data_IF_417410415643
#
_entry.id   IF_417410415643
#
_cell.length_a   1.000
_cell.length_b   1.000
_cell.length_c   1.000
_cell.angle_alpha   90.00
_cell.angle_beta   90.00
_cell.angle_gamma   90.00
#
_symmetry.space_group_name_H-M   'P 1'
#
loop_
_entity.id
_entity.type
_entity.pdbx_description
1 polymer ?
#
# COMPACT_ATOMS: atom_id res chain seq x y z
N UNK A 1 26.79 -5.94 6.73
CA UNK A 1 27.55 -5.22 8.11
C UNK A 1 26.23 -5.06 9.38
N UNK A 2 26.80 -6.19 10.28
CA UNK A 2 25.50 -6.14 11.44
C UNK A 2 25.46 -4.45 11.89
N UNK A 3 24.33 -5.05 12.19
CA UNK A 3 23.47 -3.48 13.13
C UNK A 3 23.55 -3.55 14.97
N UNK A 4 23.78 -4.87 15.23
CA UNK A 4 24.08 -5.15 16.64
C UNK A 4 24.93 -3.99 17.51
N UNK A 5 26.04 -3.86 17.20
CA UNK A 5 26.86 -2.17 17.90
C UNK A 5 25.97 -0.79 18.64
N UNK A 6 24.90 -1.07 17.81
CA UNK A 6 23.87 0.22 17.50
C UNK A 6 23.15 -0.44 17.82
N UNK A 7 22.62 -1.24 18.92
CA UNK A 7 21.41 -2.04 19.12
C UNK A 7 21.02 -0.93 20.39
N UNK A 8 21.38 -0.31 21.17
CA UNK A 8 20.77 0.63 21.96
C UNK A 8 20.23 1.84 21.79
N UNK A 9 21.34 2.50 20.62
CA UNK A 9 20.95 3.61 20.03
C UNK A 9 19.30 3.57 18.89
N UNK A 10 19.70 2.74 17.99
CA UNK A 10 18.38 2.19 16.99
C UNK A 10 16.81 1.93 18.35
N UNK A 11 17.51 1.60 19.27
CA UNK A 11 15.94 0.87 20.19
C UNK A 11 15.72 2.46 20.87
N UNK A 12 16.87 3.48 21.37
CA UNK A 12 16.31 4.82 22.28
C UNK A 12 15.44 5.48 21.33
N UNK A 13 15.97 5.68 19.85
CA UNK A 13 15.55 6.43 18.77
C UNK A 13 14.18 5.87 18.70
N UNK A 14 13.76 4.53 18.47
CA UNK A 14 12.71 4.00 17.92
C UNK A 14 11.53 4.44 18.84
N UNK A 15 12.05 4.39 20.37
CA UNK A 15 11.19 4.27 21.60
C UNK A 15 10.72 6.23 21.59
N UNK A 16 11.77 6.92 20.93
CA UNK A 16 11.83 8.34 21.19
C UNK A 16 10.88 8.87 19.71
N UNK A 17 10.19 8.08 19.24
CA UNK A 17 9.78 7.93 18.05
C UNK A 17 9.85 8.42 16.77
N UNK A 18 11.28 8.35 16.34
CA UNK A 18 12.06 8.63 16.06
C UNK A 18 11.24 6.91 14.22
N UNK A 19 11.94 8.13 13.15
CA UNK A 19 11.28 7.13 11.72
C UNK A 19 12.39 6.06 11.35
N UNK A 20 12.36 4.91 10.88
CA UNK A 20 13.41 4.02 10.70
C UNK A 20 14.57 5.15 9.24
N UNK A 21 13.95 5.94 8.86
CA UNK A 21 14.54 6.78 7.89
C UNK A 21 15.79 7.79 8.98
N UNK A 22 15.06 8.02 10.15
CA UNK A 22 15.64 8.81 10.40
C UNK A 22 16.96 8.04 11.19
N UNK A 23 16.58 6.66 11.83
CA UNK A 23 18.13 6.31 12.28
C UNK A 23 18.59 5.65 11.01
N UNK A 24 18.36 5.75 10.05
CA UNK A 24 19.04 4.89 9.01
C UNK A 24 20.35 6.32 8.68
N UNK A 25 19.68 7.80 8.79
CA UNK A 25 20.67 8.80 8.44
C UNK A 25 21.14 9.01 9.82
N UNK A 26 21.05 8.96 10.98
CA UNK A 26 21.65 8.93 12.29
C UNK A 26 22.89 8.09 12.37
N UNK A 27 22.96 6.96 11.80
CA UNK A 27 23.48 5.69 12.06
C UNK A 27 24.58 5.89 10.97
N UNK A 28 24.44 6.82 9.38
CA UNK A 28 25.05 7.10 8.47
C UNK A 28 26.00 8.52 8.81
N UNK A 29 25.24 9.39 9.50
CA UNK A 29 26.31 10.27 9.97
C UNK A 29 27.25 9.85 11.32
N UNK A 30 27.14 9.11 12.36
CA UNK A 30 28.02 8.18 13.15
C UNK A 30 29.06 7.66 12.57
N UNK A 31 29.32 7.18 11.22
CA UNK A 31 30.47 6.36 10.26
C UNK A 31 29.83 5.08 10.10
N UNK A 32 28.52 4.49 10.41
CA UNK A 32 27.75 3.36 9.89
C UNK A 32 28.10 3.35 8.07
N UNK A 33 28.87 2.55 7.56
CA UNK A 33 29.13 2.27 6.04
C UNK A 33 27.81 1.85 5.46
N UNK A 34 28.64 1.26 4.57
CA UNK A 34 27.56 0.77 3.47
C UNK A 34 26.28 -0.37 3.79
N UNK A 35 24.71 -0.52 3.52
CA UNK A 35 24.01 -1.20 3.97
C UNK A 35 23.26 -0.77 4.82
N UNK A 36 23.53 0.04 5.40
CA UNK A 36 22.82 1.06 6.54
C UNK A 36 21.58 2.09 5.61
N UNK A 37 20.37 1.14 5.19
CA UNK A 37 19.37 1.69 5.17
C UNK A 37 17.96 1.78 5.94
N UNK A 38 17.16 2.61 5.58
CA UNK A 38 16.26 2.26 6.41
C UNK A 38 15.26 1.03 6.25
N UNK A 39 15.36 -0.06 5.15
CA UNK A 39 15.10 -1.37 4.97
C UNK A 39 15.79 -2.56 6.12
N UNK A 40 17.36 -1.96 6.37
CA UNK A 40 18.23 -2.68 7.11
C UNK A 40 17.77 -2.54 8.45
N UNK A 41 17.20 -1.15 9.39
CA UNK A 41 16.96 -0.83 10.28
C UNK A 41 15.39 -1.51 10.43
N UNK A 42 14.80 -1.40 9.28
CA UNK A 42 13.41 -2.14 9.75
C UNK A 42 13.46 -3.35 9.89
N UNK A 43 13.93 -4.33 9.10
CA UNK A 43 14.32 -5.49 9.02
C UNK A 43 15.26 -6.02 10.73
N UNK A 44 15.97 -5.29 11.27
CA UNK A 44 16.51 -5.56 12.45
C UNK A 44 15.67 -5.23 13.87
N UNK A 45 14.80 -4.12 13.56
CA UNK A 45 13.94 -3.97 14.70
C UNK A 45 12.98 -5.37 14.59
N UNK A 46 12.23 -5.72 13.63
CA UNK A 46 11.31 -6.67 13.24
C UNK A 46 11.97 -7.57 13.86
N UNK A 47 13.32 -8.37 13.83
CA UNK A 47 13.79 -9.65 14.30
C UNK A 47 13.95 -9.18 16.14
N UNK A 48 14.03 -8.32 16.45
CA UNK A 48 14.09 -7.89 17.99
C UNK A 48 13.00 -7.48 18.50
N UNK A 49 11.94 -7.70 17.72
CA UNK A 49 10.16 -7.52 18.65
C UNK A 49 10.03 -6.61 18.18
N UNK A 50 10.33 -5.34 18.25
CA UNK A 50 10.72 -4.14 18.35
C UNK A 50 9.56 -3.12 17.17
N UNK A 51 8.42 -2.56 17.61
CA UNK A 51 7.31 -1.87 16.82
C UNK A 51 7.48 -0.40 17.81
N UNK A 52 7.81 0.81 16.62
CA UNK A 52 7.15 1.91 16.90
C UNK A 52 5.84 1.92 16.69
N UNK A 53 5.74 2.68 18.01
CA UNK A 53 4.34 2.82 18.30
C UNK A 53 3.90 4.26 18.10
N UNK A 54 3.12 4.81 16.57
CA UNK A 54 2.67 6.23 16.61
C UNK A 54 2.15 6.64 17.72
N UNK A 55 2.68 7.52 18.64
CA UNK A 55 2.13 8.50 19.23
C UNK A 55 1.14 9.33 19.03
N UNK A 56 -0.25 8.83 19.14
CA UNK A 56 -1.73 9.96 18.97
C UNK A 56 -1.54 10.95 19.20
N UNK A 57 -0.67 11.19 20.22
CA UNK A 57 -0.47 12.89 20.84
C UNK A 57 -0.12 13.92 20.07
N UNK A 58 -0.15 14.00 18.66
CA UNK A 58 -0.03 14.95 18.03
C UNK A 58 -1.24 14.89 16.98
N UNK A 59 -1.97 14.54 17.08
CA UNK A 59 -3.52 13.76 16.39
C UNK A 59 -4.39 14.72 17.31
N UNK A 60 -3.99 13.90 18.84
CA UNK A 60 -4.88 14.35 19.52
C UNK A 60 -4.67 16.25 20.15
N UNK A 61 -3.40 16.37 20.09
CA UNK A 61 -2.94 17.75 20.18
C UNK A 61 -4.22 18.84 19.05
N UNK A 62 -3.47 18.52 17.55
CA UNK A 62 -4.12 19.01 16.75
C UNK A 62 -6.18 18.95 16.68
N UNK A 63 -6.53 17.76 17.58
CA UNK A 63 -7.60 18.21 17.73
C UNK A 63 -8.12 18.84 18.80
N UNK A 64 -7.66 18.57 19.58
CA UNK A 64 -7.92 19.79 20.85
C UNK A 64 -7.86 21.14 20.77
N UNK A 65 -6.96 21.35 20.10
CA UNK A 65 -6.44 22.69 19.79
C UNK A 65 -7.76 23.29 18.47
N UNK A 66 -8.05 22.22 17.79
CA UNK A 66 -9.31 22.47 16.77
C UNK A 66 -10.56 22.71 17.54
N UNK A 67 -11.24 22.26 18.63
CA UNK A 67 -12.47 22.00 19.26
C UNK A 67 -12.15 23.37 20.22
N UNK A 68 -10.92 23.80 20.71
CA UNK A 68 -11.51 25.25 21.79
C UNK A 68 -11.53 26.31 20.98
N UNK A 69 -11.19 26.32 19.56
CA UNK A 69 -11.41 27.82 19.04
C UNK A 69 -13.01 27.69 18.66
N UNK A 70 -13.62 26.35 18.73
CA UNK A 70 -15.40 27.07 18.06
C UNK A 70 -16.12 27.42 18.89
N UNK A 71 -15.70 27.66 20.49
CA UNK A 71 -17.27 28.18 21.30
C UNK A 71 -17.28 29.74 21.55
N UNK A 72 -16.70 30.47 20.89
CA UNK A 72 -16.89 32.12 21.02
C UNK A 72 -16.63 32.87 19.90
N UNK A 73 -18.21 32.55 19.31
CA UNK A 73 -18.58 33.62 17.66
C UNK A 73 -18.66 34.94 18.54
N UNK A 74 -19.07 36.08 17.74
CA UNK A 74 -18.77 36.50 16.60
C UNK A 74 -18.12 37.58 15.80
N UNK A 75 -18.25 37.51 14.46
CA UNK A 75 -17.80 38.55 13.52
C UNK A 75 -16.58 39.40 13.85
N UNK A 76 -15.17 39.34 13.46
CA UNK A 76 -14.85 40.37 12.45
C UNK A 76 -13.24 39.94 11.53
N UNK A 77 -13.24 40.01 10.39
CA UNK A 77 -12.86 39.96 9.31
C UNK A 77 -11.03 40.23 9.65
N UNK A 78 -10.15 39.87 9.38
CA UNK A 78 -8.73 39.64 8.32
C UNK A 78 -7.41 39.00 9.03
N UNK A 79 -7.83 37.53 8.57
CA UNK A 79 -6.65 38.04 6.75
C UNK A 79 -5.54 36.81 7.31
N UNK A 80 -5.12 35.38 8.22
CA UNK A 80 -4.77 34.67 6.98
C UNK A 80 -5.55 33.30 6.93
N UNK A 81 -6.19 33.35 5.34
CA UNK A 81 -6.85 32.46 4.88
C UNK A 81 -6.56 31.24 4.69
N UNK A 82 -6.49 29.92 5.82
CA UNK A 82 -6.70 28.65 5.44
C UNK A 82 -8.64 29.20 4.56
N UNK A 83 -8.58 28.95 3.95
CA UNK A 83 -9.70 28.85 3.06
C UNK A 83 -10.57 27.86 3.57
N UNK A 84 -11.51 27.57 4.49
CA UNK A 84 -12.94 26.78 4.84
C UNK A 84 -13.38 26.77 3.30
N UNK A 85 -12.73 26.58 2.21
CA UNK A 85 -13.15 26.00 0.92
C UNK A 85 -14.25 25.57 0.95
N UNK A 86 -16.31 25.43 1.41
CA UNK A 86 -16.78 24.73 0.67
C UNK A 86 -16.63 23.80 -0.22
N UNK A 87 -15.37 24.97 -1.34
CA UNK A 87 -15.12 24.42 -2.90
C UNK A 87 -14.57 22.70 -2.40
N UNK A 88 -15.67 21.96 -2.72
CA UNK A 88 -14.96 20.52 -2.94
C UNK A 88 -13.81 20.57 -3.89
N UNK A 89 -12.50 19.84 -3.05
CA UNK A 89 -11.40 19.28 -3.58
C UNK A 89 -11.89 18.72 -5.08
N UNK A 90 -11.16 19.66 -6.07
CA UNK A 90 -11.94 18.48 -7.05
C UNK A 90 -11.14 17.13 -7.53
N UNK A 91 -12.22 16.87 -7.72
CA UNK A 91 -11.37 14.94 -7.59
C UNK A 91 -9.94 14.55 -8.04
N UNK A 92 -10.01 15.67 -8.90
CA UNK A 92 -8.39 15.62 -9.95
C UNK A 92 -7.24 16.18 -9.12
N UNK A 93 -7.50 16.52 -8.27
CA UNK A 93 -6.85 17.31 -7.14
C UNK A 93 -6.13 16.10 -5.85
N UNK A 94 -6.70 15.12 -5.89
CA UNK A 94 -6.71 14.01 -4.98
C UNK A 94 -5.95 12.75 -5.65
N UNK A 95 -4.73 12.45 -5.27
CA UNK A 95 -4.22 11.14 -5.70
C UNK A 95 -5.23 10.18 -5.72
N UNK A 96 -5.03 8.75 -6.61
CA UNK A 96 -6.23 7.65 -6.32
C UNK A 96 -5.17 6.88 -5.57
N UNK A 97 -6.53 5.99 -4.54
CA UNK A 97 -6.73 5.96 -3.06
C UNK A 97 -4.77 4.95 -3.45
N UNK A 98 -5.18 4.08 -4.28
CA UNK A 98 -3.54 3.12 -4.66
C UNK A 98 -2.09 4.07 -4.60
N UNK A 99 -2.10 5.36 -5.17
CA UNK A 99 -1.19 6.37 -4.79
C UNK A 99 -1.19 6.92 -4.37
N UNK A 100 -2.70 7.61 -3.40
CA UNK A 100 -2.03 7.53 -1.69
C UNK A 100 -1.73 6.64 -0.97
N UNK A 101 -1.93 5.35 -0.79
CA UNK A 101 -1.39 4.48 0.06
C UNK A 101 -0.29 4.53 -0.12
N UNK A 102 0.23 4.54 -1.68
CA UNK A 102 1.98 4.10 -1.62
C UNK A 102 2.79 5.42 -0.92
N UNK A 103 2.25 6.69 -1.56
CA UNK A 103 3.03 7.55 -0.73
C UNK A 103 3.02 7.95 1.03
N UNK A 104 1.82 7.60 1.14
CA UNK A 104 1.58 7.14 3.03
C UNK A 104 2.76 6.07 3.26
N UNK A 105 3.24 4.88 2.74
CA UNK A 105 4.01 4.03 2.80
C UNK A 105 5.73 4.55 2.47
N UNK A 106 5.63 5.33 1.78
CA UNK A 106 7.30 5.89 1.87
C UNK A 106 7.16 6.82 2.86
N UNK A 107 6.53 8.03 2.84
CA UNK A 107 6.55 8.60 3.68
C UNK A 107 6.41 8.56 5.56
N UNK A 108 5.95 8.06 5.80
CA UNK A 108 5.63 7.25 7.42
C UNK A 108 6.01 6.07 7.73
N UNK A 109 6.63 5.32 6.19
CA UNK A 109 6.87 3.72 6.87
C UNK A 109 5.93 3.08 7.17
N UNK A 110 4.69 2.88 7.41
CA UNK A 110 4.09 2.09 7.83
C UNK A 110 2.84 1.87 6.64
N UNK A 111 2.39 0.60 6.70
CA UNK A 111 1.41 0.24 5.66
C UNK A 111 -0.01 0.50 6.08
N UNK A 112 -0.59 1.00 5.04
CA UNK A 112 -2.07 0.83 5.27
C UNK A 112 -2.05 -0.55 4.95
N UNK A 113 -3.73 -1.11 5.34
CA UNK A 113 -4.48 -2.26 5.48
C UNK A 113 -4.62 -2.08 3.62
N UNK A 114 -3.72 -3.17 2.70
CA UNK A 114 -4.24 -2.33 1.43
C UNK A 114 -5.50 -3.95 1.13
N UNK A 115 -6.36 -3.38 0.34
CA UNK A 115 -7.44 -4.37 -0.29
C UNK A 115 -6.53 -5.32 -1.21
N UNK A 116 -6.73 -6.42 -0.72
CA UNK A 116 -6.01 -7.75 -1.15
C UNK A 116 -6.85 -7.55 -2.79
N UNK A 117 -5.94 -8.18 -3.80
CA UNK A 117 -6.50 -8.54 -5.19
C UNK A 117 -7.02 -9.32 -5.31
N UNK A 118 -6.75 -10.61 -4.16
CA UNK A 118 -6.92 -11.75 -4.06
C UNK A 118 -8.67 -11.95 -4.06
N UNK A 119 -9.19 -12.41 -5.18
CA UNK A 119 -10.85 -12.39 -5.08
C UNK A 119 -10.91 -11.34 -6.24
N UNK A 120 -10.54 -10.45 -7.03
CA UNK A 120 -11.14 -9.37 -7.38
C UNK A 120 -10.78 -10.39 -9.29
N UNK A 121 -12.30 -10.12 -9.45
CA UNK A 121 -12.44 -10.68 -10.91
C UNK A 121 -11.60 -9.56 -12.21
N UNK A 122 -10.74 -10.78 -12.31
CA UNK A 122 -9.56 -10.39 -13.77
C UNK A 122 -10.12 -9.76 -15.21
N UNK A 123 -11.23 -10.15 -15.20
CA UNK A 123 -11.96 -9.55 -16.31
C UNK A 123 -13.11 -8.46 -15.79
N UNK A 124 -12.13 -7.32 -15.68
CA UNK A 124 -12.71 -5.83 -15.63
C UNK A 124 -13.51 -5.04 -16.68
N UNK A 125 -13.37 -5.54 -18.14
CA UNK A 125 -14.07 -4.78 -19.39
C UNK A 125 -15.51 -5.92 -20.03
N UNK A 126 -16.49 -5.04 -20.52
CA UNK A 126 -17.44 -6.01 -20.79
C UNK A 126 -17.24 -7.00 -21.88
N UNK A 127 -15.73 -6.42 -22.82
CA UNK A 127 -15.19 -7.31 -23.96
C UNK A 127 -14.55 -8.63 -23.23
N UNK A 128 -14.05 -8.32 -22.58
CA UNK A 128 -13.28 -9.65 -21.66
C UNK A 128 -13.95 -10.53 -20.85
N UNK A 129 -15.46 -9.79 -20.35
CA UNK A 129 -16.78 -10.99 -19.61
C UNK A 129 -16.95 -12.03 -20.76
N UNK A 130 -17.26 -10.84 -21.84
CA UNK A 130 -17.76 -11.83 -22.82
C UNK A 130 -16.79 -12.78 -23.49
N UNK A 131 -15.51 -12.72 -23.71
CA UNK A 131 -14.94 -13.48 -23.86
C UNK A 131 -14.73 -14.89 -22.93
N UNK A 132 -14.98 -14.55 -21.46
CA UNK A 132 -14.65 -15.41 -20.27
C UNK A 132 -16.03 -16.64 -20.48
N UNK A 133 -17.15 -15.81 -21.23
CA UNK A 133 -18.35 -16.65 -20.88
C UNK A 133 -18.22 -17.52 -22.32
N UNK A 134 -17.65 -16.88 -23.19
CA UNK A 134 -17.39 -18.11 -24.67
C UNK A 134 -16.72 -18.84 -24.34
N UNK A 135 -15.99 -18.55 -23.24
CA UNK A 135 -14.83 -19.75 -23.03
C UNK A 135 -15.54 -21.03 -22.19
N UNK A 136 -16.38 -20.46 -21.17
CA UNK A 136 -16.73 -21.15 -20.17
C UNK A 136 -17.89 -22.25 -20.72
N UNK A 137 -19.03 -21.87 -21.87
CA UNK A 137 -19.32 -22.67 -22.57
C UNK A 137 -18.85 -23.94 -23.34
N UNK A 138 -17.23 -23.25 -23.62
CA UNK A 138 -16.87 -24.97 -24.25
C UNK A 138 -16.14 -24.98 -23.47
N UNK A 139 -16.02 -24.65 -22.13
CA UNK A 139 -15.06 -25.41 -21.44
C UNK A 139 -15.52 -25.06 -19.90
N UNK A 140 -16.55 -25.78 -20.13
CA UNK A 140 -17.24 -25.99 -18.36
C UNK A 140 -16.66 -26.04 -17.26
N UNK A 141 -16.15 -27.09 -17.03
CA UNK A 141 -15.21 -28.02 -16.03
C UNK A 141 -13.64 -27.91 -16.33
N UNK A 142 -13.30 -26.63 -15.63
CA UNK A 142 -12.10 -26.71 -15.74
C UNK A 142 -11.14 -27.69 -15.08
N UNK A 143 -11.92 -28.80 -13.94
CA UNK A 143 -11.39 -29.73 -13.50
C UNK A 143 -10.72 -30.83 -14.47
N UNK A 144 -11.56 -31.22 -15.35
CA UNK A 144 -11.49 -31.93 -16.48
C UNK A 144 -9.71 -31.81 -17.20
N UNK A 145 -9.73 -30.17 -17.19
CA UNK A 145 -8.18 -29.49 -17.70
C UNK A 145 -7.67 -29.80 -16.84
N UNK A 146 -7.78 -29.42 -15.43
CA UNK A 146 -6.47 -29.96 -14.49
C UNK A 146 -6.00 -31.21 -14.17
N UNK A 147 -7.30 -32.07 -14.14
CA UNK A 147 -6.41 -33.54 -13.58
C UNK A 147 -6.33 -34.10 -15.35
N UNK A 148 -6.72 -33.87 -16.34
CA UNK A 148 -5.54 -34.14 -17.70
C UNK A 148 -4.12 -33.68 -17.43
N UNK A 149 -4.09 -32.25 -17.01
CA UNK A 149 -2.43 -31.74 -17.07
C UNK A 149 -1.80 -32.50 -15.84
N UNK A 150 -2.39 -32.79 -15.07
CA UNK A 150 -1.72 -33.68 -13.71
C UNK A 150 -1.52 -35.29 -14.02
N UNK A 151 -2.12 -35.21 -14.54
CA UNK A 151 -2.21 -36.75 -15.47
C UNK A 151 -1.21 -37.42 -16.98
N UNK A 152 -0.29 -35.87 -17.34
CA UNK A 152 0.50 -36.06 -18.34
C UNK A 152 -0.48 -35.65 -19.46
N UNK A 153 -1.13 -35.81 -19.74
CA UNK A 153 -2.09 -35.65 -20.90
C UNK A 153 -2.50 -33.81 -21.27
N UNK A 154 -1.79 -33.13 -22.06
CA UNK A 154 -1.49 -32.00 -21.95
C UNK A 154 -2.34 -31.61 -23.37
N UNK A 155 -3.08 -32.36 -24.36
CA UNK A 155 -3.98 -32.21 -25.24
C UNK A 155 -5.00 -31.10 -25.06
N UNK A 156 -6.02 -31.56 -23.99
CA UNK A 156 -6.82 -30.81 -23.79
C UNK A 156 -6.74 -29.03 -23.01
N UNK A 157 -5.76 -29.26 -22.66
CA UNK A 157 -5.30 -28.13 -22.23
C UNK A 157 -4.16 -27.10 -23.11
N UNK A 158 -3.56 -27.46 -24.02
CA UNK A 158 -3.62 -26.93 -25.33
C UNK A 158 -4.44 -26.44 -26.47
N UNK A 159 -5.42 -27.51 -26.67
CA UNK A 159 -6.75 -26.73 -27.33
C UNK A 159 -7.43 -25.83 -26.70
N UNK A 160 -7.63 -25.70 -25.26
CA UNK A 160 -7.87 -24.98 -24.28
C UNK A 160 -7.36 -23.41 -24.09
N UNK A 161 -6.09 -23.48 -24.30
CA UNK A 161 -5.16 -22.21 -24.46
C UNK A 161 -5.38 -21.85 -25.77
N UNK A 162 -4.98 -22.47 -26.76
CA UNK A 162 -5.66 -22.14 -28.17
C UNK A 162 -6.85 -21.33 -28.50
N UNK A 163 -7.82 -21.78 -28.16
CA UNK A 163 -9.17 -21.62 -27.96
C UNK A 163 -9.36 -20.59 -27.44
N UNK A 164 -8.66 -20.17 -26.12
CA UNK A 164 -8.77 -18.61 -25.50
C UNK A 164 -8.23 -17.67 -25.74
N UNK A 165 -6.81 -18.19 -26.52
CA UNK A 165 -5.82 -17.07 -27.08
C UNK A 165 -6.87 -16.76 -28.82
N UNK A 166 -7.81 -17.43 -29.23
CA UNK A 166 -8.20 -17.17 -30.11
C UNK A 166 -9.62 -16.11 -29.91
N UNK A 167 -10.32 -16.39 -29.08
CA UNK A 167 -11.48 -15.89 -28.85
C UNK A 167 -10.81 -14.41 -28.06
N UNK A 168 -9.54 -14.08 -27.16
CA UNK A 168 -9.28 -12.97 -27.36
C UNK A 168 -8.51 -12.07 -28.35
N UNK A 169 -8.28 -12.54 -29.38
CA UNK A 169 -7.72 -12.09 -30.29
C UNK A 169 -9.21 -11.32 -31.40
N UNK A 170 -10.08 -12.06 -31.34
CA UNK A 170 -11.49 -11.75 -31.86
C UNK A 170 -11.91 -10.40 -31.22
N UNK A 171 -11.67 -10.50 -29.86
CA UNK A 171 -12.47 -9.23 -28.91
C UNK A 171 -11.43 -8.25 -28.73
N UNK A 172 -10.40 -7.62 -29.29
CA UNK A 172 -9.55 -7.06 -29.18
C UNK A 172 -9.57 -6.20 -30.30
#
# INVERSE_FOLDING_TARGET
MSLEPYREVILDMILKHHTHNDVAEHLSQIGVGRGCSARTVRRFCASHGVRREVSDTPLEIAVSAAVQEEKESPTRLHRVVVQKSQQKISAALLPHGTEAAYLYMNTLGSSLTRVSAFGTDPFTSEHEKAVEQLFSEKWPDITYLLNNTVNNNFLPFKEALVCLVNLTQRYS
#
